data_IF_736255269251
#
_entry.id   IF_736255269251
#
_cell.length_a   1.000
_cell.length_b   1.000
_cell.length_c   1.000
_cell.angle_alpha   90.00
_cell.angle_beta   90.00
_cell.angle_gamma   90.00
#
_symmetry.space_group_name_H-M   'P 1'
#
loop_
_entity.id
_entity.type
_entity.pdbx_description
1 polymer ?
#
# COMPACT_ATOMS: atom_id res chain seq x y z
N UNK A 1 25.81 2.83 11.05
CA UNK A 1 24.64 3.88 11.44
C UNK A 1 23.83 4.07 10.65
N UNK A 2 22.83 3.50 10.24
CA UNK A 2 21.59 3.87 9.48
C UNK A 2 21.56 5.12 8.79
N UNK A 3 21.74 5.59 7.71
CA UNK A 3 21.68 6.83 7.42
C UNK A 3 20.15 6.50 6.28
N UNK A 4 19.27 6.79 6.96
CA UNK A 4 17.71 6.69 6.03
C UNK A 4 17.96 7.49 4.67
N UNK A 5 18.12 7.04 3.60
CA UNK A 5 18.00 7.83 2.41
C UNK A 5 16.45 8.02 2.53
N UNK A 6 16.21 9.16 1.87
CA UNK A 6 14.85 10.21 1.41
C UNK A 6 14.20 8.75 0.98
N UNK A 7 15.02 8.19 -0.06
CA UNK A 7 13.94 7.42 -0.76
C UNK A 7 13.41 5.85 0.54
N UNK A 8 14.26 6.02 1.58
CA UNK A 8 13.63 4.78 2.49
C UNK A 8 12.56 5.16 2.91
N UNK A 9 12.27 6.26 3.23
CA UNK A 9 11.28 7.41 4.36
C UNK A 9 10.13 7.06 2.75
N UNK A 10 10.00 7.15 1.90
CA UNK A 10 9.45 7.17 1.00
C UNK A 10 8.69 5.40 0.34
N UNK A 11 9.71 4.68 0.76
CA UNK A 11 9.27 3.85 0.54
C UNK A 11 8.34 3.12 2.10
N UNK A 12 8.90 3.97 2.82
CA UNK A 12 8.07 3.05 4.40
C UNK A 12 6.93 3.76 4.09
N UNK A 13 6.42 4.78 3.61
CA UNK A 13 5.04 5.50 3.70
C UNK A 13 4.32 5.25 2.97
N UNK A 14 4.64 4.23 1.49
CA UNK A 14 3.49 3.89 0.73
C UNK A 14 3.73 2.29 0.83
N UNK A 15 4.62 1.87 1.65
CA UNK A 15 4.49 0.29 2.58
C UNK A 15 3.59 0.25 3.26
N UNK A 16 2.93 1.25 4.33
CA UNK A 16 2.26 1.74 4.83
C UNK A 16 1.27 2.00 4.74
N UNK A 17 1.05 2.93 4.01
CA UNK A 17 -0.29 3.13 3.12
C UNK A 17 -0.76 2.39 2.44
N UNK A 18 -0.29 1.21 1.94
CA UNK A 18 -0.70 0.45 0.90
C UNK A 18 -1.08 -0.79 1.76
N UNK A 19 -0.36 -1.36 3.05
CA UNK A 19 -0.91 -2.27 3.76
C UNK A 19 -2.31 -1.27 4.69
N UNK A 20 -2.20 -0.26 5.12
CA UNK A 20 -3.59 0.31 5.13
C UNK A 20 -4.70 -0.02 4.52
N UNK A 21 -4.43 0.61 3.62
CA UNK A 21 -5.29 0.74 2.05
C UNK A 21 -6.13 -1.44 2.18
N UNK A 22 -5.30 -1.95 2.36
CA UNK A 22 -5.63 -3.27 2.50
C UNK A 22 -6.68 -3.97 3.18
N UNK A 23 -6.21 -3.63 4.56
CA UNK A 23 -6.91 -3.56 5.91
C UNK A 23 -8.08 -3.55 5.97
N UNK A 24 -8.65 -2.05 5.42
CA UNK A 24 -9.83 -1.27 5.40
C UNK A 24 -11.20 -2.39 5.20
N UNK A 25 -11.92 -2.12 6.08
CA UNK A 25 -13.12 -3.04 6.17
C UNK A 25 -13.92 -2.03 5.45
N UNK A 26 -14.63 -2.63 4.30
CA UNK A 26 -15.76 -2.05 3.40
C UNK A 26 -17.12 -2.31 4.55
N UNK A 27 -18.06 -1.11 4.46
CA UNK A 27 -19.04 -0.96 5.09
C UNK A 27 -20.15 -0.83 4.45
N UNK A 28 -21.26 -1.33 4.12
CA UNK A 28 -22.67 -1.18 3.16
C UNK A 28 -23.91 -0.91 3.63
N UNK A 29 -24.17 0.37 3.55
CA UNK A 29 -25.90 0.76 4.39
C UNK A 29 -26.92 0.83 3.00
N UNK A 30 -27.37 0.02 3.08
CA UNK A 30 -28.56 0.25 2.51
C UNK A 30 -29.71 0.95 2.65
N UNK A 31 -29.96 1.90 2.47
CA UNK A 31 -31.00 2.76 2.78
C UNK A 31 -32.39 2.81 1.62
N UNK A 32 -33.75 2.17 1.80
CA UNK A 32 -34.89 1.80 1.15
C UNK A 32 -35.64 3.21 1.23
N UNK A 33 -36.14 3.93 0.42
CA UNK A 33 -36.76 4.73 0.55
C UNK A 33 -38.38 4.61 0.01
N UNK A 34 -39.32 4.54 0.70
CA UNK A 34 -40.48 3.78 -0.15
C UNK A 34 -41.77 5.37 -0.15
N UNK A 35 -41.54 5.92 -1.19
CA UNK A 35 -42.57 6.57 -1.26
C UNK A 35 -43.92 6.10 -2.03
N UNK A 36 -45.19 6.05 -1.34
CA UNK A 36 -46.35 5.77 -2.12
C UNK A 36 -47.24 6.79 -2.18
N UNK A 37 -47.72 7.30 -3.53
CA UNK A 37 -48.16 8.44 -3.85
C UNK A 37 -48.89 7.46 -4.90
N UNK A 38 -50.36 7.19 -3.93
CA UNK A 38 -51.33 6.47 -5.47
C UNK A 38 -51.61 6.99 -6.33
N UNK A 39 -51.69 6.26 -7.42
CA UNK A 39 -51.20 4.95 -7.76
C UNK A 39 -50.07 4.62 -8.10
N UNK A 40 -48.88 5.52 -7.85
CA UNK A 40 -48.00 4.74 -7.66
C UNK A 40 -46.92 4.68 -6.70
N UNK A 41 -46.01 3.45 -6.23
CA UNK A 41 -44.65 3.23 -5.54
C UNK A 41 -43.39 3.91 -6.03
N UNK A 42 -42.97 4.84 -5.65
CA UNK A 42 -41.74 5.03 -5.56
C UNK A 42 -40.65 4.58 -5.11
N UNK A 43 -40.13 3.43 -5.26
CA UNK A 43 -38.93 2.73 -4.17
C UNK A 43 -37.52 3.06 -4.98
N UNK A 44 -36.93 3.48 -4.37
CA UNK A 44 -35.63 4.39 -4.32
C UNK A 44 -34.53 3.64 -3.45
N UNK A 45 -33.56 2.87 -3.84
CA UNK A 45 -32.23 2.09 -2.96
C UNK A 45 -31.01 2.79 -3.08
N UNK A 46 -30.94 3.41 -2.13
CA UNK A 46 -29.42 4.29 -1.75
C UNK A 46 -28.57 3.75 -1.17
N UNK A 47 -27.45 2.92 -2.05
CA UNK A 47 -26.41 2.32 -1.17
C UNK A 47 -25.36 3.21 -0.73
N UNK A 48 -24.89 3.02 0.29
CA UNK A 48 -24.23 4.05 1.20
C UNK A 48 -22.75 3.52 1.22
N UNK A 49 -21.53 3.36 0.45
CA UNK A 49 -20.25 2.77 0.76
C UNK A 49 -19.49 3.48 1.55
N UNK A 50 -18.74 3.18 2.55
CA UNK A 50 -17.92 3.50 3.28
C UNK A 50 -16.89 2.45 3.89
N UNK A 51 -16.14 2.77 4.83
CA UNK A 51 -14.88 2.65 5.57
C UNK A 51 -14.94 2.13 7.04
N UNK A 52 -14.99 1.40 7.66
CA UNK A 52 -14.47 1.31 9.17
C UNK A 52 -13.04 1.18 9.20
N UNK A 53 -12.54 2.30 9.58
CA UNK A 53 -11.58 2.31 9.96
C UNK A 53 -11.13 2.19 11.73
N UNK A 54 -9.85 1.57 12.05
CA UNK A 54 -9.31 1.44 13.43
C UNK A 54 -8.16 1.83 13.71
N UNK A 55 -7.80 2.42 14.51
CA UNK A 55 -6.71 3.21 15.14
C UNK A 55 -5.44 1.58 15.27
N UNK A 56 -5.79 0.63 15.13
CA UNK A 56 -4.82 -0.47 15.09
C UNK A 56 -4.51 -1.10 14.03
N UNK A 57 -5.50 -0.99 12.90
CA UNK A 57 -4.60 -1.33 11.82
C UNK A 57 -3.92 -0.41 11.40
N UNK A 58 -3.51 0.85 11.62
CA UNK A 58 -2.39 1.69 11.46
C UNK A 58 -1.54 1.18 12.40
N UNK A 59 -1.16 0.82 13.68
CA UNK A 59 -0.29 -0.20 14.20
C UNK A 59 -0.02 -1.26 13.40
N UNK A 60 -1.03 -2.15 13.17
CA UNK A 60 -0.26 -3.08 12.72
C UNK A 60 0.24 -2.66 11.12
N UNK A 61 -0.26 -1.85 10.62
CA UNK A 61 0.58 -1.53 9.24
C UNK A 61 1.83 -0.81 8.99
N UNK A 62 1.82 -0.43 10.55
CA UNK A 62 3.43 0.55 10.64
C UNK A 62 4.16 -0.43 11.21
N UNK A 63 3.98 -1.23 11.66
CA UNK A 63 4.33 -3.02 11.99
C UNK A 63 5.32 -3.79 10.98
N UNK A 64 4.50 -4.02 10.21
CA UNK A 64 4.81 -4.68 9.07
C UNK A 64 5.82 -4.46 8.00
N UNK A 65 5.34 -2.91 8.05
CA UNK A 65 6.46 -2.52 6.87
C UNK A 65 7.55 -1.91 7.89
N UNK A 66 8.00 -1.46 8.80
CA UNK A 66 8.88 -1.38 9.46
C UNK A 66 9.69 -3.20 9.43
N UNK A 67 9.18 -4.25 9.76
CA UNK A 67 9.79 -5.00 9.52
C UNK A 67 10.08 -5.58 8.10
N UNK A 68 9.65 -5.10 6.95
CA UNK A 68 10.08 -4.79 5.55
C UNK A 68 11.14 -4.09 5.57
N UNK A 69 11.19 -3.16 5.97
CA UNK A 69 12.53 -1.99 5.60
C UNK A 69 13.57 -2.86 6.67
N UNK A 70 13.29 -3.27 7.82
CA UNK A 70 14.65 -4.20 8.40
C UNK A 70 15.15 -5.17 7.46
N UNK A 71 14.29 -5.99 6.74
CA UNK A 71 14.52 -6.66 5.82
C UNK A 71 15.80 -6.19 5.06
N UNK A 72 15.19 -4.96 3.99
CA UNK A 72 15.70 -4.47 2.90
C UNK A 72 16.97 -3.81 3.54
N UNK A 73 17.02 -3.21 4.93
CA UNK A 73 18.57 -3.07 5.20
C UNK A 73 19.33 -4.05 5.73
N UNK A 74 19.04 -5.13 6.50
CA UNK A 74 19.61 -6.40 6.81
C UNK A 74 20.37 -6.97 5.18
N UNK A 75 19.62 -7.32 4.22
CA UNK A 75 19.83 -7.37 2.72
C UNK A 75 21.18 -6.93 2.11
N UNK A 76 20.42 -5.00 2.31
CA UNK A 76 22.17 -4.41 2.20
C UNK A 76 22.99 -4.37 2.70
N UNK A 77 23.13 -4.36 4.52
CA UNK A 77 24.44 -5.12 4.81
C UNK A 77 24.98 -6.43 4.25
N UNK A 78 24.14 -7.04 4.38
CA UNK A 78 24.56 -8.64 3.61
C UNK A 78 25.23 -8.54 2.31
N UNK A 79 24.90 -7.47 1.88
CA UNK A 79 25.69 -7.35 0.10
C UNK A 79 26.85 -6.15 0.78
N UNK A 80 26.84 -5.16 1.22
CA UNK A 80 28.09 -4.61 1.73
C UNK A 80 29.14 -5.38 2.32
N UNK A 81 29.05 -6.32 3.31
CA UNK A 81 29.89 -7.22 4.06
C UNK A 81 30.42 -7.91 2.92
N UNK A 82 29.89 -8.65 2.04
CA UNK A 82 30.25 -9.55 0.65
C UNK A 82 31.04 -8.89 -0.17
N UNK A 83 31.02 -8.06 -0.65
CA UNK A 83 31.54 -6.71 -1.18
C UNK A 83 33.08 -6.78 -0.89
N UNK A 84 33.18 -6.53 0.69
CA UNK A 84 34.87 -6.40 1.36
C UNK A 84 35.07 -7.55 1.24
N UNK A 85 34.79 -8.60 1.44
CA UNK A 85 35.65 -10.42 1.83
C UNK A 85 35.91 -10.44 0.24
N UNK A 86 35.33 -9.96 -0.69
CA UNK A 86 35.19 -10.67 -2.08
C UNK A 86 36.88 -9.51 -2.40
N UNK A 87 36.45 -8.36 -2.00
CA UNK A 87 37.98 -7.36 -2.30
C UNK A 87 39.37 -7.78 -1.42
N UNK A 88 39.04 -8.26 -0.41
CA UNK A 88 40.02 -8.87 0.68
C UNK A 88 40.88 -10.29 -0.33
N UNK A 89 39.86 -10.56 -0.14
CA UNK A 89 40.31 -12.67 -0.98
C UNK A 89 41.13 -12.26 -2.82
N UNK A 90 40.92 -10.75 -3.14
CA UNK A 90 41.24 -10.31 -4.20
C UNK A 90 42.25 -9.55 -4.30
N UNK A 91 42.96 -9.09 -2.47
CA UNK A 91 43.98 -8.62 -2.78
C UNK A 91 45.32 -9.65 -2.35
N UNK A 92 44.89 -10.80 -1.51
CA UNK A 92 45.62 -11.68 -1.17
C UNK A 92 45.97 -12.73 -2.56
N UNK A 93 44.92 -12.97 -3.37
CA UNK A 93 45.09 -13.62 -4.61
C UNK A 93 45.97 -12.80 -6.19
N UNK A 94 47.04 -11.96 -5.78
CA UNK A 94 47.81 -10.97 -6.86
C UNK A 94 48.68 -12.18 -7.55
N UNK A 95 48.58 -13.05 -7.70
CA UNK A 95 49.16 -13.55 -8.80
C UNK A 95 48.64 -13.36 -10.15
N UNK A 96 50.09 -12.77 -10.79
CA UNK A 96 50.43 -12.48 -12.60
C UNK A 96 48.66 -12.82 -13.16
N UNK A 97 47.78 -11.90 -13.47
CA UNK A 97 46.55 -12.36 -13.92
C UNK A 97 46.92 -11.57 -15.36
N UNK A 98 46.43 -12.56 -16.34
CA UNK A 98 47.00 -12.20 -17.57
C UNK A 98 45.64 -11.50 -17.97
N UNK A 99 46.09 -10.64 -18.74
CA UNK A 99 45.04 -9.38 -19.27
C UNK A 99 43.43 -9.77 -19.94
N UNK A 100 43.49 -10.82 -20.10
CA UNK A 100 42.38 -11.96 -20.34
C UNK A 100 41.32 -12.18 -19.23
N UNK A 101 41.99 -12.46 -18.08
CA UNK A 101 42.01 -12.61 -17.02
C UNK A 101 41.03 -10.65 -16.32
N UNK A 102 41.62 -9.99 -16.41
CA UNK A 102 41.57 -8.82 -16.44
C UNK A 102 40.35 -8.28 -16.82
N UNK A 103 40.19 -8.68 -18.48
CA UNK A 103 38.86 -7.92 -19.42
C UNK A 103 37.75 -8.69 -18.23
N UNK A 104 37.73 -10.07 -18.32
CA UNK A 104 36.61 -11.05 -17.81
C UNK A 104 36.33 -10.47 -16.36
N UNK A 105 37.36 -10.30 -15.35
CA UNK A 105 37.15 -9.80 -14.40
C UNK A 105 36.55 -8.12 -14.16
N UNK A 106 36.47 -7.48 -14.93
CA UNK A 106 35.97 -5.84 -15.40
C UNK A 106 34.51 -6.28 -15.80
N UNK A 107 34.47 -7.40 -16.58
CA UNK A 107 33.10 -7.42 -16.96
C UNK A 107 31.97 -8.67 -16.27
N UNK A 108 32.72 -9.08 -14.95
CA UNK A 108 31.97 -9.45 -14.27
C UNK A 108 31.70 -8.42 -13.21
N UNK A 109 33.32 -7.84 -12.86
CA UNK A 109 32.13 -6.38 -11.64
C UNK A 109 31.10 -5.61 -11.90
N UNK A 110 31.07 -5.22 -13.84
CA UNK A 110 30.52 -4.62 -14.11
C UNK A 110 29.19 -5.02 -14.17
N UNK A 111 28.98 -5.96 -14.54
CA UNK A 111 27.73 -7.24 -14.13
C UNK A 111 27.20 -7.03 -12.67
N UNK A 112 28.46 -7.28 -11.80
CA UNK A 112 28.14 -7.36 -10.30
C UNK A 112 27.33 -6.05 -9.85
N UNK A 113 28.06 -4.75 -10.46
CA UNK A 113 27.60 -3.61 -9.96
C UNK A 113 26.14 -3.49 -10.62
N UNK A 114 26.17 -3.52 -11.67
CA UNK A 114 24.53 -3.61 -12.24
C UNK A 114 23.86 -4.44 -11.63
N UNK A 115 24.28 -5.61 -10.68
CA UNK A 115 23.71 -6.53 -10.07
C UNK A 115 23.37 -5.81 -8.26
N UNK A 116 24.61 -5.37 -8.30
CA UNK A 116 24.50 -4.18 -6.57
C UNK A 116 23.76 -3.66 -6.56
N UNK A 117 22.97 -2.72 -7.97
CA UNK A 117 21.84 -1.57 -8.16
C UNK A 117 20.66 -2.77 -8.35
N UNK A 118 20.57 -3.81 -8.52
CA UNK A 118 19.19 -4.49 -8.46
C UNK A 118 18.63 -6.28 -8.13
N UNK A 119 19.57 -6.35 -7.57
CA UNK A 119 19.45 -8.12 -6.88
C UNK A 119 19.73 -8.10 -5.72
N UNK A 120 18.74 -7.51 -4.77
CA UNK A 120 18.95 -7.76 -3.23
C UNK A 120 18.53 -9.44 -3.00
N UNK A 121 19.39 -10.21 -1.96
CA UNK A 121 19.43 -11.15 -1.70
C UNK A 121 17.70 -12.05 -1.50
N UNK A 122 17.59 -12.43 -2.75
CA UNK A 122 16.27 -12.79 -3.16
C UNK A 122 15.27 -13.05 -1.94
N UNK A 123 15.76 -14.79 -1.64
CA UNK A 123 15.87 -15.40 -0.51
C UNK A 123 15.46 -14.57 1.19
N UNK A 124 16.47 -14.22 1.24
CA UNK A 124 16.36 -13.10 2.52
C UNK A 124 15.39 -11.83 2.94
N UNK A 125 15.52 -11.25 1.91
CA UNK A 125 14.38 -10.07 1.62
C UNK A 125 12.92 -10.80 1.79
N UNK A 126 12.80 -11.81 0.82
CA UNK A 126 11.90 -12.42 0.85
C UNK A 126 11.06 -13.35 2.06
N UNK A 127 11.71 -13.54 3.28
CA UNK A 127 11.76 -13.91 4.70
C UNK A 127 10.95 -12.67 5.57
N UNK A 128 11.96 -11.67 4.95
CA UNK A 128 11.33 -10.39 5.87
C UNK A 128 10.03 -9.54 5.42
N UNK A 129 9.96 -9.81 4.26
CA UNK A 129 8.59 -9.37 3.40
C UNK A 129 7.95 -10.04 3.34
N UNK A 130 7.87 -11.36 3.61
CA UNK A 130 6.66 -12.65 3.35
C UNK A 130 5.46 -11.84 4.37
N UNK A 131 5.56 -11.73 5.85
CA UNK A 131 4.74 -11.55 6.35
C UNK A 131 3.64 -10.31 5.86
N UNK A 132 4.84 -9.18 5.23
CA UNK A 132 3.92 -8.08 4.76
C UNK A 132 3.33 -8.31 3.77
N UNK A 133 3.42 -9.54 3.03
CA UNK A 133 2.84 -9.92 1.45
C UNK A 133 1.51 -10.59 1.81
N UNK A 134 1.72 -11.39 2.60
CA UNK A 134 0.80 -12.03 3.21
C UNK A 134 -0.01 -11.86 3.77
N UNK A 135 0.13 -10.84 4.51
CA UNK A 135 -0.72 -9.83 5.36
C UNK A 135 -1.75 -8.98 3.98
N UNK A 136 -0.49 -8.29 3.59
CA UNK A 136 -1.32 -7.83 2.09
C UNK A 136 -2.36 -8.26 1.75
N UNK A 137 -2.02 -9.59 0.89
CA UNK A 137 -2.68 -10.25 -0.05
C UNK A 137 -4.03 -10.87 0.90
N UNK A 138 -4.03 -11.74 2.17
CA UNK A 138 -5.03 -12.54 2.84
C UNK A 138 -5.95 -11.07 3.28
N UNK A 139 -5.72 -9.99 3.51
CA UNK A 139 -6.67 -8.89 3.86
C UNK A 139 -7.11 -8.43 2.75
N UNK A 140 -6.22 -8.40 1.80
CA UNK A 140 -7.11 -7.38 0.77
C UNK A 140 -8.24 -8.28 0.34
N UNK A 141 -7.78 -9.90 -0.10
CA UNK A 141 -8.79 -10.39 -0.56
C UNK A 141 -10.07 -11.03 0.29
N UNK A 142 -9.89 -10.92 1.67
CA UNK A 142 -11.01 -11.42 2.52
C UNK A 142 -11.98 -10.14 2.50
N UNK A 143 -11.60 -9.08 2.39
CA UNK A 143 -11.91 -7.40 2.46
C UNK A 143 -12.76 -7.15 0.59
N UNK A 144 -11.66 -7.70 -0.35
CA UNK A 144 -12.87 -7.85 -1.38
C UNK A 144 -14.11 -8.50 -0.98
N UNK A 145 -13.79 -10.13 -0.68
CA UNK A 145 -14.61 -11.51 -0.70
C UNK A 145 -15.61 -10.60 -0.10
N UNK A 146 -15.69 -10.15 1.12
CA UNK A 146 -16.54 -9.67 1.95
C UNK A 146 -17.42 -8.61 1.29
N UNK A 147 -16.89 -7.25 0.37
CA UNK A 147 -17.86 -6.57 0.06
C UNK A 147 -18.72 -6.68 -1.37
N UNK A 148 -17.66 -8.07 -1.89
CA UNK A 148 -18.46 -8.71 -3.31
C UNK A 148 -19.72 -9.60 -2.75
N UNK A 149 -19.28 -10.25 -1.75
CA UNK A 149 -20.76 -11.27 -1.14
C UNK A 149 -21.91 -10.13 -1.29
N UNK A 150 -21.78 -9.10 -0.70
CA UNK A 150 -22.97 -8.46 0.21
C UNK A 150 -23.58 -7.50 -1.24
N UNK A 151 -22.48 -6.84 -2.08
CA UNK A 151 -23.00 -6.48 -3.53
C UNK A 151 -23.75 -7.04 -4.07
N UNK A 152 -22.98 -8.42 -4.26
CA UNK A 152 -24.00 -9.17 -4.89
C UNK A 152 -25.37 -9.46 -4.99
N UNK A 153 -25.35 -9.35 -3.80
CA UNK A 153 -27.12 -9.40 -3.24
C UNK A 153 -28.28 -7.84 -4.12
N UNK A 154 -27.63 -7.20 -4.34
CA UNK A 154 -27.81 -5.96 -4.94
C UNK A 154 -28.13 -5.70 -6.23
N UNK A 155 -28.13 -6.99 -7.30
CA UNK A 155 -27.94 -7.61 -8.38
C UNK A 155 -26.39 -6.40 -9.54
N UNK A 156 -25.74 -6.09 -9.04
CA UNK A 156 -24.67 -5.15 -9.31
C UNK A 156 -23.47 -6.09 -10.11
N UNK A 157 -23.14 -5.51 -11.50
CA UNK A 157 -22.52 -6.85 -12.11
C UNK A 157 -21.18 -6.58 -11.53
N UNK A 158 -20.46 -7.84 -11.72
CA UNK A 158 -18.86 -8.06 -10.86
C UNK A 158 -18.04 -7.10 -11.78
N UNK A 159 -18.29 -6.46 -12.66
CA UNK A 159 -17.22 -5.56 -12.83
C UNK A 159 -17.49 -4.13 -12.42
N UNK A 160 -18.94 -3.67 -12.23
CA UNK A 160 -19.47 -2.69 -11.05
C UNK A 160 -18.69 -2.58 -10.13
N UNK A 161 -18.78 -3.91 -9.45
CA UNK A 161 -18.28 -4.26 -8.02
C UNK A 161 -16.76 -4.03 -7.78
N UNK A 162 -15.90 -4.46 -9.09
CA UNK A 162 -14.17 -4.54 -8.94
C UNK A 162 -14.41 -2.22 -9.06
N UNK A 163 -15.16 -2.14 -9.69
CA UNK A 163 -15.17 -0.74 -9.86
C UNK A 163 -15.36 -0.13 -8.61
N UNK A 164 -16.31 0.05 -7.80
CA UNK A 164 -16.83 0.47 -6.72
C UNK A 164 -15.65 -0.02 -5.69
N UNK A 165 -15.35 -0.54 -5.52
CA UNK A 165 -14.38 -1.26 -4.49
C UNK A 165 -12.79 -0.19 -4.60
N UNK A 166 -12.53 -0.34 -5.93
CA UNK A 166 -11.33 0.62 -6.80
C UNK A 166 -12.10 2.17 -5.66
N UNK A 167 -13.02 2.58 -6.52
CA UNK A 167 -13.53 3.89 -6.02
C UNK A 167 -13.47 4.11 -4.24
N UNK A 168 -13.52 3.00 -3.63
CA UNK A 168 -13.50 3.19 -2.12
C UNK A 168 -12.27 3.27 -1.62
N UNK A 169 -11.42 2.42 -2.24
CA UNK A 169 -9.91 2.53 -2.12
C UNK A 169 -9.46 3.78 -2.61
N UNK A 170 -9.57 4.35 -3.26
CA UNK A 170 -9.39 5.65 -3.76
C UNK A 170 -9.59 6.64 -2.79
N UNK A 171 -10.89 6.79 -2.47
CA UNK A 171 -11.63 7.59 -1.43
C UNK A 171 -10.65 7.56 -0.38
N UNK A 172 -10.01 6.59 0.24
CA UNK A 172 -9.24 6.23 1.37
C UNK A 172 -8.18 7.32 1.56
N UNK A 173 -7.34 7.03 0.02
CA UNK A 173 -6.10 7.08 -0.44
C UNK A 173 -6.19 8.71 -0.30
N UNK A 174 -7.27 9.40 -0.98
CA UNK A 174 -7.33 11.04 -1.36
C UNK A 174 -7.37 11.45 0.10
N UNK A 175 -8.39 11.03 1.18
CA UNK A 175 -8.60 11.03 2.20
C UNK A 175 -7.28 11.32 3.33
N UNK A 176 -6.76 9.76 3.44
CA UNK A 176 -5.50 9.99 4.11
C UNK A 176 -3.78 11.08 3.26
N UNK A 177 -4.12 11.05 2.37
CA UNK A 177 -3.08 12.34 1.79
C UNK A 177 -4.00 13.80 2.27
N UNK A 178 -5.07 13.72 2.06
CA UNK A 178 -5.58 15.23 2.62
C UNK A 178 -5.53 15.44 4.51
N UNK A 179 -6.02 14.56 4.98
CA UNK A 179 -5.50 14.76 6.48
C UNK A 179 -4.00 14.74 6.87
N UNK A 180 -3.26 14.30 6.13
CA UNK A 180 -2.10 14.41 6.07
C UNK A 180 -1.26 15.66 6.01
N UNK A 181 -1.53 15.92 4.75
CA UNK A 181 -1.01 17.36 4.03
C UNK A 181 -1.98 18.51 4.24
N UNK A 182 -3.59 19.03 4.90
CA UNK A 182 -3.75 20.10 4.99
C UNK A 182 -3.31 20.65 6.11
N UNK A 183 -2.84 19.89 7.14
CA UNK A 183 -2.62 20.67 8.80
C UNK A 183 -1.01 21.21 7.85
N UNK A 184 -0.24 20.04 7.47
CA UNK A 184 1.18 21.30 7.48
C UNK A 184 0.77 22.33 5.75
N UNK A 185 0.05 22.17 5.32
CA UNK A 185 -0.29 22.80 3.98
C UNK A 185 -1.08 24.31 4.33
N UNK A 186 -1.90 24.41 5.62
CA UNK A 186 -2.30 24.87 6.36
C UNK A 186 -1.82 25.75 7.19
N UNK A 187 -0.38 25.04 8.03
CA UNK A 187 0.58 25.70 8.32
C UNK A 187 1.61 26.70 7.24
N UNK A 188 1.78 26.04 6.51
CA UNK A 188 2.59 26.88 5.54
C UNK A 188 1.49 27.47 4.48
N UNK A 189 0.44 27.83 4.73
CA UNK A 189 0.12 29.41 3.93
C UNK A 189 -0.98 30.07 4.88
N UNK A 190 -0.43 29.70 5.75
CA UNK A 190 -1.11 30.63 7.16
C UNK A 190 -2.78 30.92 7.39
N UNK A 191 -3.05 29.62 6.89
CA UNK A 191 -4.66 29.80 6.84
C UNK A 191 -5.07 28.65 7.75
N UNK A 192 -5.79 29.07 9.42
CA UNK A 192 -5.60 27.93 10.73
C UNK A 192 -7.26 27.00 10.01
N UNK A 193 -6.76 26.32 9.52
CA UNK A 193 -8.11 25.25 8.86
C UNK A 193 -7.68 24.25 9.77
N UNK A 194 -8.62 24.54 10.98
CA UNK A 194 -8.14 23.09 12.12
C UNK A 194 -8.18 22.16 11.91
N UNK A 195 -8.29 20.97 12.26
CA UNK A 195 -8.57 19.91 12.07
C UNK A 195 -9.74 19.60 12.11
N UNK A 196 -10.12 20.07 13.24
CA UNK A 196 -12.14 19.97 12.95
C UNK A 196 -12.49 19.76 11.65
N UNK A 197 -11.76 20.92 10.86
CA UNK A 197 -12.58 21.36 9.47
C UNK A 197 -12.63 20.37 8.39
N UNK A 198 -10.96 19.27 8.31
CA UNK A 198 -10.79 18.76 7.88
C UNK A 198 -11.29 17.54 8.19
N UNK A 199 -12.02 17.19 9.19
CA UNK A 199 -12.86 16.46 9.94
C UNK A 199 -14.57 16.40 8.70
N UNK A 200 -14.89 16.94 9.02
CA UNK A 200 -16.12 17.76 8.39
C UNK A 200 -15.91 17.81 6.69
N UNK A 201 -15.13 17.05 6.10
CA UNK A 201 -15.56 16.41 4.85
C UNK A 201 -16.59 15.71 4.56
N UNK A 202 -17.50 15.96 3.80
CA UNK A 202 -18.91 15.10 3.78
C UNK A 202 -18.67 14.13 3.44
N UNK A 203 -19.29 13.05 4.56
CA UNK A 203 -19.52 11.69 4.22
C UNK A 203 -18.18 10.23 3.68
N UNK A 204 -17.93 9.36 4.37
CA UNK A 204 -17.14 8.31 4.40
C UNK A 204 -17.39 7.57 3.12
N UNK A 205 -18.75 8.14 2.38
CA UNK A 205 -19.40 7.20 1.96
C UNK A 205 -19.71 7.66 0.79
N UNK A 206 -19.54 6.62 -0.64
CA UNK A 206 -20.16 6.83 -2.18
C UNK A 206 -21.86 6.47 -1.49
N UNK A 207 -22.19 7.11 -2.60
CA UNK A 207 -23.76 6.75 -2.35
C UNK A 207 -24.30 6.56 -3.64
N UNK A 208 -24.86 5.58 -4.16
CA UNK A 208 -25.10 4.98 -4.90
C UNK A 208 -26.67 4.67 -5.10
N UNK A 209 -27.71 5.57 -5.83
CA UNK A 209 -28.88 5.00 -6.36
C UNK A 209 -29.21 3.74 -6.69
N UNK A 210 -29.54 2.51 -6.57
CA UNK A 210 -30.12 1.45 -7.05
C UNK A 210 -31.73 1.35 -7.46
N UNK A 211 -32.00 0.88 -8.39
CA UNK A 211 -33.64 0.55 -8.76
C UNK A 211 -33.86 -0.81 -8.07
N UNK A 212 -34.24 -0.88 -7.06
CA UNK A 212 -34.92 -2.14 -6.77
C UNK A 212 -35.69 -3.17 -8.03
N UNK A 213 -35.66 -2.84 -9.15
CA UNK A 213 -36.39 -3.43 -10.03
C UNK A 213 -35.93 -3.53 -11.53
N UNK A 214 -35.29 -4.83 -11.85
CA UNK A 214 -36.21 -5.75 -12.69
C UNK A 214 -36.48 -7.06 -11.63
#
# INVERSE_FOLDING_TARGET
MFIPKIRDIGYFALLTSLHLGSNLQPVIEANANLKTVYPSVNRNLTLQLGYKYNHWMLVKAIMYSLLSMIGVWYSRHLQSGKSEVSMEKKGILKTTTTAAEQVKNNWIKKQNSALKNGTLPRNIFLLFALPWILTFVASGLINYIRFYMVIQHFCISNWRAIQLYGELQGLFWHRSTSVTLIPYWSQIIGGGVSLEKASHLSGNCISIETHLLD
#
